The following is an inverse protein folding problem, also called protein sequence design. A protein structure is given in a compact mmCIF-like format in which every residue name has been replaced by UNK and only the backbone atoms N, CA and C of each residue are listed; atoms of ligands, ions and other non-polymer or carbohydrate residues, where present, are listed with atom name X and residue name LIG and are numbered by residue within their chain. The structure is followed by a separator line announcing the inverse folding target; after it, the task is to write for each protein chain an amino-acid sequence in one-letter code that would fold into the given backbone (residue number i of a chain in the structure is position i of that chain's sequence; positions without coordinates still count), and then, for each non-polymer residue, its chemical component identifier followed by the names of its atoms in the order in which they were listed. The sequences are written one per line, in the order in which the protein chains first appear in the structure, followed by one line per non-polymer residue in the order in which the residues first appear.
data_IF_300379524915
#
_entry.id   IF_300379524915
#
_cell.length_a   1.000
_cell.length_b   1.000
_cell.length_c   1.000
_cell.angle_alpha   90.00
_cell.angle_beta   90.00
_cell.angle_gamma   90.00
#
_symmetry.space_group_name_H-M   'P 1'
#
loop_
_entity.id
_entity.type
_entity.pdbx_description
1 polymer ?
#
# COMPACT_ATOMS: atom_id res chain seq x y z
N UNK A 1 -0.66 6.52 -7.43
CA UNK A 1 0.03 8.15 -6.53
C UNK A 1 -0.81 9.05 -7.06
N UNK A 2 -2.03 9.60 -5.64
CA UNK A 2 -2.75 10.31 -6.34
C UNK A 2 -2.64 11.92 -6.60
N UNK A 3 -3.15 12.45 -7.63
CA UNK A 3 -2.23 13.72 -8.20
C UNK A 3 -2.92 14.78 -7.09
N UNK A 4 -1.67 15.86 -6.68
CA UNK A 4 -1.97 16.49 -5.73
C UNK A 4 -3.02 17.74 -6.03
N UNK A 5 -4.36 18.39 -4.95
CA UNK A 5 -5.36 18.68 -4.77
C UNK A 5 -5.69 19.44 -3.21
N UNK A 6 -6.44 20.67 -3.84
CA UNK A 6 -6.90 20.96 -2.15
C UNK A 6 -8.13 20.06 -1.66
N UNK A 7 -8.94 19.37 -2.12
CA UNK A 7 -9.32 18.22 -1.48
C UNK A 7 -8.91 17.28 -1.44
N UNK A 8 -7.87 16.66 -1.93
CA UNK A 8 -7.08 15.58 -1.45
C UNK A 8 -6.19 15.61 -0.36
N UNK A 9 -5.89 14.83 0.75
CA UNK A 9 -5.14 14.77 1.53
C UNK A 9 -3.61 15.08 0.68
N UNK A 10 -2.68 15.72 1.48
CA UNK A 10 -0.93 15.45 1.25
C UNK A 10 -0.56 13.88 1.58
N UNK A 11 -0.03 13.91 -0.24
CA UNK A 11 0.26 12.30 -0.34
C UNK A 11 1.66 11.97 0.83
N UNK A 12 1.26 10.48 1.25
CA UNK A 12 1.78 9.92 2.44
C UNK A 12 1.76 10.30 3.76
N UNK A 13 1.02 11.63 3.94
CA UNK A 13 1.23 12.21 5.12
C UNK A 13 0.08 11.46 6.04
N UNK A 14 -0.72 10.40 6.01
CA UNK A 14 -1.62 10.01 7.06
C UNK A 14 -2.41 10.49 7.74
N UNK A 15 -3.05 11.97 7.11
CA UNK A 15 -3.81 13.28 7.42
C UNK A 15 -5.26 13.03 6.44
N UNK A 16 -5.97 13.63 7.44
CA UNK A 16 -7.32 14.24 6.38
C UNK A 16 -6.82 15.54 5.97
N UNK A 17 -8.27 15.47 4.50
CA UNK A 17 -7.99 16.30 4.07
C UNK A 17 -8.25 17.74 4.74
N UNK A 18 -9.18 18.09 5.74
CA UNK A 18 -9.15 19.65 7.10
C UNK A 18 -8.26 18.98 7.92
N UNK A 19 -6.91 18.44 8.06
CA UNK A 19 -6.40 18.08 8.96
C UNK A 19 -5.52 19.09 9.50
N UNK A 20 -5.19 20.26 10.53
CA UNK A 20 -4.82 21.20 11.14
C UNK A 20 -3.14 21.19 11.13
N UNK A 21 -2.67 19.98 11.56
CA UNK A 21 -1.51 19.69 10.84
C UNK A 21 -0.74 19.54 9.24
N UNK A 22 -1.78 19.65 8.40
CA UNK A 22 -1.58 19.59 6.70
C UNK A 22 -0.68 21.06 6.63
N UNK A 23 -0.41 21.72 6.81
CA UNK A 23 0.64 22.80 6.50
C UNK A 23 1.75 22.87 7.28
N UNK A 24 2.05 21.85 7.78
CA UNK A 24 2.94 21.88 9.26
C UNK A 24 3.89 20.65 8.35
N UNK A 25 2.84 19.58 7.98
CA UNK A 25 3.46 18.34 7.20
C UNK A 25 3.63 18.79 5.62
N UNK A 26 2.90 19.76 5.14
CA UNK A 26 3.41 19.97 3.58
C UNK A 26 4.97 21.07 3.52
N UNK A 27 4.73 21.96 4.64
CA UNK A 27 6.33 22.62 4.63
C UNK A 27 7.24 21.51 5.11
N UNK A 28 7.05 20.92 6.03
CA UNK A 28 8.24 19.89 6.27
C UNK A 28 8.38 19.07 5.03
N UNK A 29 7.70 18.15 4.26
CA UNK A 29 8.18 17.69 3.24
C UNK A 29 8.35 18.46 1.98
N UNK A 30 8.01 19.68 1.86
CA UNK A 30 8.98 20.46 0.80
C UNK A 30 10.61 20.45 1.05
N UNK A 31 10.81 20.64 2.82
CA UNK A 31 12.60 21.11 3.13
C UNK A 31 13.24 19.69 3.43
N UNK A 32 12.70 18.62 3.21
CA UNK A 32 13.02 17.13 3.41
C UNK A 32 13.19 16.88 1.85
N UNK A 33 12.42 16.68 0.82
CA UNK A 33 12.50 16.40 -0.44
C UNK A 33 13.62 17.31 -1.24
N UNK A 34 13.51 19.04 -0.24
CA UNK A 34 14.43 19.80 -1.09
C UNK A 34 15.43 19.57 -2.79
N UNK A 35 16.39 18.97 -1.57
CA UNK A 35 17.94 18.42 -2.08
C UNK A 35 17.70 16.78 -3.44
N UNK A 36 16.37 16.29 -2.92
CA UNK A 36 16.35 14.73 -4.25
C UNK A 36 15.47 15.84 -5.37
N UNK A 37 14.68 16.78 -4.78
CA UNK A 37 13.98 17.11 -6.19
C UNK A 37 15.00 18.28 -6.94
N UNK A 38 15.71 19.03 -6.23
CA UNK A 38 16.72 19.73 -7.25
C UNK A 38 17.84 18.75 -7.96
N UNK A 39 18.66 17.89 -7.38
CA UNK A 39 18.70 17.24 -8.18
C UNK A 39 18.28 16.59 -9.26
N UNK A 40 16.13 16.05 -9.18
CA UNK A 40 15.51 15.44 -10.22
C UNK A 40 15.30 16.49 -11.10
N UNK A 41 15.36 18.29 -10.70
CA UNK A 41 15.19 19.35 -12.27
C UNK A 41 16.15 19.25 -12.89
N UNK A 42 17.22 19.82 -11.96
CA UNK A 42 18.62 19.02 -12.60
C UNK A 42 18.68 18.27 -13.55
N UNK A 43 18.56 16.88 -13.72
CA UNK A 43 18.63 15.52 -14.36
C UNK A 43 17.54 15.76 -15.85
N UNK A 44 16.06 16.81 -15.30
CA UNK A 44 15.26 16.54 -16.19
C UNK A 44 15.76 18.06 -16.84
N UNK A 45 16.71 19.49 -16.47
CA UNK A 45 17.01 20.02 -17.45
C UNK A 45 17.98 19.35 -18.16
N UNK A 46 19.16 19.03 -18.03
CA UNK A 46 19.97 17.84 -18.97
C UNK A 46 19.44 17.00 -19.95
N UNK A 47 17.94 16.83 -19.74
CA UNK A 47 17.34 15.54 -20.98
C UNK A 47 16.47 16.60 -21.36
N UNK A 48 16.41 18.01 -21.16
CA UNK A 48 15.50 18.95 -22.05
C UNK A 48 14.18 18.68 -21.61
N UNK A 49 13.90 18.62 -20.53
CA UNK A 49 12.85 19.17 -19.86
C UNK A 49 12.48 19.93 -18.93
N UNK A 50 11.16 20.48 -18.85
CA UNK A 50 11.21 21.59 -18.19
C UNK A 50 11.45 21.24 -16.70
N UNK A 51 11.67 22.00 -15.59
CA UNK A 51 11.47 21.56 -14.35
C UNK A 51 10.17 21.30 -13.34
N UNK A 52 9.89 20.92 -12.99
CA UNK A 52 8.66 20.97 -11.92
C UNK A 52 8.49 21.55 -11.02
N UNK A 53 7.72 21.76 -10.62
CA UNK A 53 7.16 22.28 -9.21
C UNK A 53 7.71 21.91 -7.92
N UNK A 54 8.24 22.65 -6.91
CA UNK A 54 8.28 22.26 -5.48
C UNK A 54 7.96 21.27 -5.29
N UNK A 55 8.47 19.94 -4.77
CA UNK A 55 7.84 18.60 -4.09
C UNK A 55 6.89 17.62 -4.98
N UNK A 56 7.00 17.81 -6.24
CA UNK A 56 6.56 17.50 -7.07
C UNK A 56 7.57 16.12 -8.17
N UNK A 57 7.39 15.15 -8.15
CA UNK A 57 8.21 14.25 -8.78
C UNK A 57 7.56 13.24 -9.85
N UNK A 58 6.19 13.63 -10.28
CA UNK A 58 5.11 13.32 -11.29
C UNK A 58 4.92 14.01 -12.29
N UNK A 59 4.99 13.66 -13.35
CA UNK A 59 4.10 14.70 -14.55
C UNK A 59 3.10 14.39 -15.15
N UNK A 60 2.06 14.98 -15.21
CA UNK A 60 0.80 14.25 -16.21
C UNK A 60 1.14 14.31 -17.66
N UNK A 61 0.76 13.62 -18.17
CA UNK A 61 0.64 13.78 -19.61
C UNK A 61 -0.64 14.26 -20.34
N UNK A 62 0.15 15.28 -21.47
CA UNK A 62 -0.81 16.02 -22.29
C UNK A 62 -1.91 15.28 -22.65
N UNK A 63 -1.73 14.09 -22.86
CA UNK A 63 -2.61 13.36 -24.06
C UNK A 63 -3.43 12.13 -22.97
N UNK A 64 -2.89 11.68 -22.70
CA UNK A 64 -3.38 10.27 -21.26
C UNK A 64 -2.98 9.93 -20.44
N UNK A 65 -3.26 9.59 -19.17
CA UNK A 65 -3.14 9.30 -18.07
C UNK A 65 -4.11 8.22 -17.63
N UNK A 66 -3.49 7.35 -17.04
CA UNK A 66 -4.59 5.89 -17.01
C UNK A 66 -4.35 6.09 -15.28
N UNK A 67 -4.99 5.95 -14.58
CA UNK A 67 -5.13 6.19 -12.89
C UNK A 67 -5.66 4.37 -12.82
N UNK A 68 -5.08 3.85 -11.83
CA UNK A 68 -5.45 2.94 -10.69
C UNK A 68 -5.98 2.97 -9.93
N UNK A 69 -6.89 3.76 -9.56
CA UNK A 69 -7.71 3.27 -8.40
C UNK A 69 -9.09 3.07 -8.21
N UNK A 70 -9.77 2.52 -7.82
CA UNK A 70 -11.17 2.33 -7.54
C UNK A 70 -12.35 3.68 -7.14
N UNK A 71 -13.48 3.26 -8.02
CA UNK A 71 -14.35 4.74 -7.54
C UNK A 71 -14.48 4.13 -5.90
N UNK A 72 -14.90 3.79 -5.58
CA UNK A 72 -15.11 3.52 -4.23
C UNK A 72 -14.11 4.21 -3.07
N UNK A 73 -12.98 4.49 -3.39
CA UNK A 73 -11.56 4.80 -2.92
C UNK A 73 -11.47 6.14 -3.61
N UNK A 74 -11.54 6.60 -4.20
CA UNK A 74 -11.79 7.59 -5.27
C UNK A 74 -11.80 9.34 -4.58
N UNK A 75 -10.91 10.50 -4.45
CA UNK A 75 -11.07 11.15 -3.54
C UNK A 75 -12.07 12.33 -4.49
N UNK A 76 -12.75 13.07 -3.35
CA UNK A 76 -12.91 14.52 -4.15
C UNK A 76 -12.15 15.62 -4.45
N UNK A 77 -12.26 16.19 -5.27
CA UNK A 77 -10.82 17.72 -6.03
C UNK A 77 -11.98 18.53 -5.95
N UNK A 78 -11.10 19.71 -5.47
CA UNK A 78 -11.43 20.80 -5.97
C UNK A 78 -11.44 21.27 -7.76
N UNK A 79 -10.58 20.91 -8.40
CA UNK A 79 -10.14 20.87 -9.59
C UNK A 79 -10.51 19.27 -10.29
N UNK A 80 -11.67 19.15 -10.84
CA UNK A 80 -12.22 18.03 -11.66
C UNK A 80 -11.15 17.49 -12.46
N UNK A 81 -10.40 16.26 -12.51
CA UNK A 81 -9.45 15.80 -13.91
C UNK A 81 -10.63 15.83 -14.99
N UNK A 82 -10.24 16.30 -15.90
CA UNK A 82 -10.23 15.75 -17.65
C UNK A 82 -10.83 14.84 -18.01
N UNK A 83 -12.09 13.61 -18.06
CA UNK A 83 -12.17 12.89 -18.48
C UNK A 83 -11.90 12.33 -19.82
N UNK A 84 -12.01 13.03 -20.47
CA UNK A 84 -11.03 13.13 -21.84
C UNK A 84 -9.57 12.63 -21.89
N UNK A 85 -8.52 12.72 -20.39
CA UNK A 85 -7.49 13.16 -20.24
C UNK A 85 -6.93 11.83 -19.38
N UNK A 86 -7.95 11.86 -18.33
CA UNK A 86 -7.97 11.34 -16.75
C UNK A 86 -8.76 10.04 -16.73
N UNK A 87 -8.35 8.77 -17.13
CA UNK A 87 -9.29 7.88 -17.06
C UNK A 87 -9.06 6.58 -15.74
N UNK A 88 -9.60 6.77 -15.13
CA UNK A 88 -9.69 5.97 -14.09
C UNK A 88 -9.88 4.04 -14.58
N UNK A 89 -9.41 3.10 -13.80
CA UNK A 89 -9.25 1.35 -14.64
C UNK A 89 -9.79 1.04 -13.37
N UNK A 90 -10.33 1.30 -12.39
CA UNK A 90 -10.68 0.22 -11.52
C UNK A 90 -9.36 -0.09 -10.74
N UNK A 91 -10.08 -1.78 -11.21
CA UNK A 91 -8.76 -2.34 -10.69
C UNK A 91 -8.21 -3.10 -11.58
N UNK A 92 -7.11 -3.55 -12.55
CA UNK A 92 -5.96 -4.14 -13.08
C UNK A 92 -6.10 -5.41 -12.55
N UNK A 93 -6.13 -6.46 -11.61
CA UNK A 93 -6.86 -7.18 -11.01
C UNK A 93 -7.33 -8.41 -11.92
N UNK A 94 -6.67 -9.66 -12.66
CA UNK A 94 -6.84 -10.77 -12.60
C UNK A 94 -7.31 -12.24 -12.10
N UNK A 95 -7.46 -12.91 -12.52
CA UNK A 95 -7.54 -14.26 -11.61
C UNK A 95 -6.68 -14.68 -11.46
N UNK A 96 -6.27 -15.16 -9.99
CA UNK A 96 -4.59 -15.65 -9.26
C UNK A 96 -4.92 -16.82 -9.57
N UNK A 97 -4.23 -17.68 -9.25
CA UNK A 97 -4.15 -19.43 -9.20
C UNK A 97 -5.14 -19.57 -7.65
N UNK A 98 -5.21 -21.02 -7.83
CA UNK A 98 -6.57 -21.35 -6.30
C UNK A 98 -5.94 -21.08 -5.48
N UNK A 99 -6.29 -21.02 -4.37
CA UNK A 99 -6.12 -21.77 -2.85
C UNK A 99 -6.71 -22.37 -2.30
N UNK A 100 -5.96 -23.23 -1.72
CA UNK A 100 -6.66 -24.03 -0.76
C UNK A 100 -6.33 -23.63 0.91
N UNK A 101 -7.35 -23.68 2.07
CA UNK A 101 -7.09 -23.24 3.03
C UNK A 101 -6.05 -24.36 3.81
N UNK A 102 -5.05 -24.65 4.08
CA UNK A 102 -4.16 -25.43 4.87
C UNK A 102 -5.36 -25.82 6.02
N UNK A 103 -4.40 -27.23 6.69
CA UNK A 103 -5.26 -28.21 8.11
C UNK A 103 -4.89 -26.94 9.24
N UNK A 104 -5.34 -26.39 9.83
CA UNK A 104 -4.64 -25.94 11.02
C UNK A 104 -4.42 -26.84 12.30
N UNK A 105 -3.54 -27.46 12.89
CA UNK A 105 -3.59 -28.31 14.13
C UNK A 105 -4.58 -27.38 15.09
N UNK A 106 -4.68 -26.35 15.27
CA UNK A 106 -5.99 -25.54 15.69
C UNK A 106 -6.90 -24.40 14.91
N UNK A 107 -7.94 -25.60 14.41
CA UNK A 107 -8.83 -25.20 13.29
C UNK A 107 -10.07 -24.80 13.62
N UNK A 108 -10.22 -23.76 14.21
CA UNK A 108 -11.44 -23.26 15.09
C UNK A 108 -11.48 -21.75 14.77
N UNK A 109 -12.69 -21.30 14.40
CA UNK A 109 -12.73 -20.04 14.59
C UNK A 109 -12.38 -19.07 12.80
N UNK A 110 -12.28 -17.73 12.78
CA UNK A 110 -12.56 -17.03 11.19
C UNK A 110 -10.80 -17.45 10.76
N UNK A 111 -11.08 -16.93 9.58
CA UNK A 111 -10.06 -16.85 8.77
C UNK A 111 -9.37 -15.53 8.53
N UNK A 112 -7.97 -15.09 8.99
CA UNK A 112 -7.72 -14.05 9.07
C UNK A 112 -6.58 -13.95 8.09
N UNK A 113 -6.13 -13.06 7.18
CA UNK A 113 -5.16 -13.07 6.31
C UNK A 113 -4.39 -12.03 6.66
N UNK A 114 -2.77 -11.68 6.70
CA UNK A 114 -2.18 -10.85 7.31
C UNK A 114 -0.87 -10.92 6.01
N UNK A 115 -0.75 -9.85 5.89
CA UNK A 115 0.56 -9.63 4.43
C UNK A 115 0.64 -7.85 4.80
N UNK A 116 2.19 -7.66 4.74
CA UNK A 116 2.41 -6.04 4.83
C UNK A 116 3.12 -5.52 3.65
N UNK A 117 3.26 -6.87 2.25
CA UNK A 117 3.74 -6.84 1.23
C UNK A 117 5.18 -7.07 1.18
N UNK A 118 5.87 -6.94 0.44
CA UNK A 118 7.37 -7.85 0.07
C UNK A 118 8.10 -6.79 1.15
N UNK A 119 8.09 -5.53 1.02
CA UNK A 119 8.99 -4.60 2.03
C UNK A 119 8.42 -4.67 3.65
N UNK A 120 7.31 -4.85 3.90
CA UNK A 120 6.77 -4.68 5.36
C UNK A 120 6.98 -6.48 6.26
N UNK A 121 7.11 -7.34 5.02
CA UNK A 121 7.13 -8.49 5.20
C UNK A 121 9.02 -8.55 5.40
N UNK A 122 9.68 -7.83 6.00
CA UNK A 122 11.34 -7.27 6.23
C UNK A 122 11.63 -7.00 7.43
N UNK A 123 10.19 -6.94 8.18
CA UNK A 123 9.97 -6.55 9.64
C UNK A 123 9.81 -7.83 10.81
N UNK A 124 10.51 -8.64 10.39
CA UNK A 124 10.72 -9.84 11.31
C UNK A 124 10.47 -9.83 13.15
N UNK A 125 10.72 -8.46 13.30
CA UNK A 125 10.36 -8.44 14.87
C UNK A 125 9.07 -7.82 14.89
N UNK A 126 8.09 -7.35 13.84
CA UNK A 126 6.65 -6.91 14.65
C UNK A 126 6.34 -8.06 13.82
N UNK A 127 6.62 -9.13 13.64
CA UNK A 127 5.54 -10.18 12.58
C UNK A 127 5.72 -11.04 13.90
N UNK A 128 7.08 -11.54 14.36
CA UNK A 128 7.22 -11.90 16.01
C UNK A 128 6.07 -11.52 16.70
N UNK A 129 6.12 -10.51 17.15
CA UNK A 129 5.24 -9.92 18.54
C UNK A 129 3.77 -10.48 17.37
N UNK A 130 3.72 -10.13 16.29
CA UNK A 130 2.30 -10.48 15.82
C UNK A 130 1.52 -12.02 16.11
N UNK A 131 2.59 -12.70 16.00
CA UNK A 131 2.71 -14.44 16.10
C UNK A 131 2.30 -14.63 17.85
N UNK A 132 2.94 -14.28 18.28
CA UNK A 132 2.58 -13.82 20.17
C UNK A 132 1.50 -13.48 20.54
N UNK A 133 0.86 -12.79 19.82
CA UNK A 133 -0.93 -12.70 20.11
C UNK A 133 -1.96 -13.12 19.22
N UNK A 134 -1.56 -13.35 18.34
CA UNK A 134 -2.47 -14.93 17.43
C UNK A 134 -2.53 -15.71 17.95
N UNK A 135 -1.18 -17.03 18.77
CA UNK A 135 -1.06 -17.73 19.38
C UNK A 135 -2.96 -17.61 20.61
N UNK A 136 -3.15 -16.76 20.78
CA UNK A 136 -3.97 -16.10 21.98
C UNK A 136 -5.17 -16.21 21.43
N UNK A 137 -5.34 -16.14 20.36
CA UNK A 137 -6.34 -15.76 19.49
C UNK A 137 -7.54 -16.73 19.07
N UNK A 138 -8.89 -16.82 19.41
CA UNK A 138 -9.59 -18.45 18.66
C UNK A 138 -9.81 -17.92 17.19
N UNK A 139 -8.95 -17.71 16.53
CA UNK A 139 -8.70 -17.66 14.52
C UNK A 139 -7.55 -18.19 14.11
N UNK A 140 -7.82 -18.40 12.97
CA UNK A 140 -6.96 -18.81 12.49
C UNK A 140 -5.73 -18.02 11.32
N UNK A 141 -4.81 -18.08 11.13
CA UNK A 141 -3.82 -17.08 10.43
C UNK A 141 -3.09 -17.46 9.25
N UNK A 142 -3.27 -16.68 8.24
CA UNK A 142 -2.40 -17.02 7.12
C UNK A 142 -1.31 -15.77 7.10
N UNK A 143 -0.41 -16.06 7.21
CA UNK A 143 0.64 -14.97 7.30
C UNK A 143 1.93 -15.14 5.93
N UNK A 144 1.54 -14.28 5.49
CA UNK A 144 3.03 -13.62 4.57
C UNK A 144 4.26 -13.02 5.13
N UNK A 145 5.30 -13.81 5.11
CA UNK A 145 6.51 -13.48 5.54
C UNK A 145 7.71 -13.46 4.42
N UNK A 146 7.10 -12.88 3.42
CA UNK A 146 7.98 -12.85 2.00
C UNK A 146 9.43 -13.87 2.20
N UNK A 147 10.35 -12.97 2.00
CA UNK A 147 11.87 -13.84 1.50
C UNK A 147 12.71 -14.41 2.81
N UNK A 148 12.13 -13.99 4.14
CA UNK A 148 12.54 -13.92 5.47
C UNK A 148 11.87 -15.18 6.73
N UNK A 149 10.41 -16.03 5.97
CA UNK A 149 10.07 -17.25 6.31
C UNK A 149 10.78 -18.07 6.95
N UNK A 150 12.18 -17.82 6.57
CA UNK A 150 13.42 -19.50 7.27
C UNK A 150 13.65 -18.92 9.10
N UNK A 151 13.59 -17.38 9.31
CA UNK A 151 13.63 -16.46 10.20
C UNK A 151 12.68 -17.21 11.59
N UNK A 152 11.61 -17.58 11.28
CA UNK A 152 10.74 -17.91 12.09
C UNK A 152 10.43 -19.30 12.56
N UNK A 153 11.40 -19.55 13.69
CA UNK A 153 11.09 -20.77 14.22
C UNK A 153 10.00 -21.73 15.33
N UNK A 154 9.41 -20.81 15.75
CA UNK A 154 8.12 -20.75 16.72
C UNK A 154 6.76 -20.22 15.58
N UNK A 155 6.03 -20.98 15.55
CA UNK A 155 4.96 -20.84 14.27
C UNK A 155 3.33 -21.23 15.04
N UNK A 156 2.47 -20.28 15.56
CA UNK A 156 1.59 -21.18 16.30
C UNK A 156 0.86 -22.09 15.91
N UNK A 157 0.11 -22.87 16.47
CA UNK A 157 -0.66 -24.15 15.85
C UNK A 157 -1.87 -23.69 15.09
N UNK A 158 -2.44 -22.38 15.22
CA UNK A 158 -3.03 -21.52 14.35
C UNK A 158 -2.79 -21.03 13.34
N UNK A 159 -1.51 -21.12 13.08
CA UNK A 159 -1.09 -19.67 12.20
C UNK A 159 -0.61 -20.88 11.37
N UNK A 160 -0.55 -20.46 9.93
CA UNK A 160 0.53 -20.99 8.88
C UNK A 160 0.85 -19.95 8.24
N UNK A 161 2.61 -20.06 7.95
CA UNK A 161 3.17 -19.03 7.44
C UNK A 161 3.77 -19.35 6.41
N UNK A 162 4.07 -18.48 5.29
CA UNK A 162 4.61 -18.52 4.13
C UNK A 162 5.06 -17.43 3.26
N UNK A 163 6.19 -17.44 2.75
CA UNK A 163 6.97 -16.42 2.35
C UNK A 163 6.10 -16.03 0.93
N UNK A 164 5.05 -16.40 -0.01
CA UNK A 164 4.49 -15.71 -0.62
C UNK A 164 2.82 -17.14 -0.78
N UNK A 165 1.59 -16.10 -1.17
CA UNK A 165 0.59 -16.55 -1.47
C UNK A 165 -0.05 -15.89 -2.55
N UNK A 166 -1.09 -16.63 -3.46
CA UNK A 166 -1.83 -16.16 -4.41
C UNK A 166 -3.43 -15.12 -3.64
N UNK A 167 -2.71 -14.09 -3.24
CA UNK A 167 -3.28 -12.54 -2.15
C UNK A 167 -4.79 -12.85 -2.86
N UNK A 168 -5.31 -12.72 -4.16
CA UNK A 168 -7.39 -12.40 -4.23
C UNK A 168 -7.57 -13.44 -3.81
N UNK A 169 -6.76 -14.56 -4.15
CA UNK A 169 -7.43 -15.87 -3.74
C UNK A 169 -7.54 -16.36 -2.30
N UNK A 170 -6.60 -16.02 -1.80
CA UNK A 170 -6.45 -15.68 0.10
C UNK A 170 -7.43 -15.09 0.77
N UNK A 171 -7.53 -13.88 0.00
CA UNK A 171 -8.24 -12.72 0.28
C UNK A 171 -9.81 -12.92 0.15
N UNK A 172 -10.19 -13.86 -0.97
CA UNK A 172 -11.42 -14.27 -0.95
C UNK A 172 -12.23 -15.07 -0.30
N UNK A 173 -11.08 -16.16 0.09
CA UNK A 173 -11.50 -17.09 1.78
C UNK A 173 -11.61 -16.44 2.91
N UNK A 174 -11.14 -15.32 3.24
CA UNK A 174 -10.50 -14.71 4.56
C UNK A 174 -11.73 -13.72 5.33
N UNK A 175 -12.34 -13.90 6.22
CA UNK A 175 -13.31 -12.81 7.24
C UNK A 175 -12.21 -11.71 7.59
N UNK A 176 -11.70 -11.62 7.20
CA UNK A 176 -10.39 -10.28 7.84
C UNK A 176 -8.59 -10.27 7.09
N UNK A 177 -8.89 -9.11 6.72
CA UNK A 177 -7.36 -9.19 5.78
C UNK A 177 -6.86 -8.03 6.74
N UNK A 178 -5.67 -8.49 7.40
CA UNK A 178 -4.64 -7.16 8.10
C UNK A 178 -3.72 -6.64 7.09
N UNK A 179 -3.27 -5.33 6.62
CA UNK A 179 -2.80 -5.52 5.94
C UNK A 179 -2.14 -3.72 6.28
N UNK A 180 -0.91 -3.43 5.48
CA UNK A 180 0.01 -2.06 5.87
C UNK A 180 -1.12 -0.65 4.98
#
# INVERSE_FOLDING_TARGET
TELPDAEVPPYLSGLGVDDPQRGAFEARYLTASAAAHDRFNRFRMDAGLAPLPKGLFLETSPDLNLLLTPTIVRRERAEPLDPARFVYLEGCVRSEGPFEVPVFPRNGGPLVYVSFGSLGAMDVGLIERMLAVFDRLPARFIVNAGGLRDAYRAVPDNVYLDAWFPQPSVVAKSDLFIHH
#
